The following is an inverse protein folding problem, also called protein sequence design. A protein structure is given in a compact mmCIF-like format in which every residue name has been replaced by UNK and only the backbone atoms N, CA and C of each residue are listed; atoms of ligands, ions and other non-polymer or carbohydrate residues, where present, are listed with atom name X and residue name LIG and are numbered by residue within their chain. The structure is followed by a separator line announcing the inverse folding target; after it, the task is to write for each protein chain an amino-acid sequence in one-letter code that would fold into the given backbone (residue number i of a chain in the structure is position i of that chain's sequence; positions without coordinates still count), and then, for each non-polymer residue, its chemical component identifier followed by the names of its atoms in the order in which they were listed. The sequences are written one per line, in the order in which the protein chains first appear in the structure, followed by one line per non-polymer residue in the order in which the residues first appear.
data_IF_942793421145
#
_entry.id   IF_942793421145
#
_cell.length_a   1.000
_cell.length_b   1.000
_cell.length_c   1.000
_cell.angle_alpha   90.00
_cell.angle_beta   90.00
_cell.angle_gamma   90.00
#
_symmetry.space_group_name_H-M   'P 1'
#
loop_
_entity.id
_entity.type
_entity.pdbx_description
1 polymer ?
#
# COMPACT_ATOMS: atom_id res chain seq x y z
N UNK A 1 12.93 4.32 -16.91
CA UNK A 1 13.68 3.93 -15.74
C UNK A 1 12.70 2.21 -15.03
N UNK A 2 13.66 1.18 -15.57
CA UNK A 2 13.70 0.06 -15.01
C UNK A 2 13.41 -0.05 -12.98
N UNK A 3 12.65 -0.22 -12.42
CA UNK A 3 12.70 -0.50 -11.07
C UNK A 3 13.27 -1.77 -10.62
N UNK A 4 12.54 -2.93 -11.16
CA UNK A 4 12.40 -4.33 -11.29
C UNK A 4 12.07 -5.15 -12.60
N UNK A 5 12.85 -5.84 -12.97
CA UNK A 5 12.73 -6.85 -13.45
C UNK A 5 12.50 -8.54 -12.88
N UNK A 6 11.24 -9.05 -12.36
CA UNK A 6 10.98 -9.95 -11.96
C UNK A 6 10.30 -11.64 -12.54
N UNK A 7 10.50 -12.71 -12.30
CA UNK A 7 9.97 -13.59 -12.79
C UNK A 7 9.00 -13.57 -12.73
N UNK A 8 7.70 -13.75 -14.12
CA UNK A 8 5.94 -13.59 -13.36
C UNK A 8 5.53 -15.31 -13.84
N UNK A 9 6.26 -15.96 -14.89
CA UNK A 9 5.75 -17.25 -15.48
C UNK A 9 6.73 -18.29 -15.85
N UNK A 10 7.21 -19.17 -15.57
CA UNK A 10 8.25 -20.37 -16.32
C UNK A 10 6.89 -21.21 -16.81
N UNK A 11 7.39 -21.57 -18.17
CA UNK A 11 7.18 -22.43 -18.89
C UNK A 11 7.77 -23.63 -19.03
N UNK A 12 8.08 -25.29 -19.03
CA UNK A 12 8.43 -26.06 -19.28
C UNK A 12 7.64 -26.67 -20.42
N UNK A 13 8.80 -27.01 -21.48
CA UNK A 13 8.46 -27.58 -23.16
C UNK A 13 6.82 -27.48 -23.27
N UNK A 14 6.23 -26.26 -23.24
CA UNK A 14 5.69 -25.83 -23.54
C UNK A 14 4.47 -25.85 -22.19
N UNK A 15 4.76 -26.43 -21.21
CA UNK A 15 3.74 -26.88 -20.20
C UNK A 15 3.63 -25.79 -19.47
N UNK A 16 2.34 -25.09 -19.41
CA UNK A 16 2.47 -23.33 -18.01
C UNK A 16 1.84 -23.86 -16.81
N UNK A 17 2.69 -22.72 -15.84
CA UNK A 17 1.86 -23.21 -14.37
C UNK A 17 3.14 -23.31 -13.47
N UNK A 18 4.35 -23.80 -14.17
CA UNK A 18 5.58 -23.92 -13.12
C UNK A 18 6.14 -23.21 -12.72
N UNK A 19 5.83 -23.16 -10.77
CA UNK A 19 6.27 -22.14 -9.94
C UNK A 19 7.66 -22.11 -9.88
N UNK A 20 8.52 -23.12 -10.00
CA UNK A 20 10.00 -23.16 -10.13
C UNK A 20 10.43 -24.57 -10.36
N UNK A 21 10.89 -23.98 -11.08
CA UNK A 21 11.45 -24.94 -12.61
C UNK A 21 12.85 -25.35 -11.70
N UNK A 22 13.64 -25.21 -10.81
CA UNK A 22 14.82 -25.13 -10.30
C UNK A 22 14.64 -27.21 -10.30
N UNK A 23 15.78 -27.91 -10.64
CA UNK A 23 15.69 -29.24 -10.00
C UNK A 23 14.72 -30.47 -11.36
N UNK A 24 14.10 -29.29 -12.47
CA UNK A 24 13.07 -30.21 -13.23
C UNK A 24 13.76 -30.34 -14.55
N UNK A 25 13.53 -31.45 -15.23
CA UNK A 25 14.47 -31.64 -16.45
C UNK A 25 13.42 -31.35 -17.71
N UNK A 26 13.93 -30.39 -18.73
CA UNK A 26 12.87 -30.04 -19.45
C UNK A 26 14.48 -29.88 -20.99
N UNK A 27 13.65 -29.66 -21.70
CA UNK A 27 14.01 -29.45 -23.11
C UNK A 27 14.41 -27.88 -23.14
N UNK A 28 12.87 -27.34 -23.46
CA UNK A 28 12.58 -25.91 -23.17
C UNK A 28 12.69 -25.25 -21.93
N UNK A 29 13.22 -24.12 -21.51
CA UNK A 29 12.61 -23.15 -20.39
C UNK A 29 12.09 -22.00 -20.95
N UNK A 30 10.85 -21.69 -21.16
CA UNK A 30 10.51 -20.07 -21.28
C UNK A 30 10.41 -19.79 -19.80
N UNK A 31 10.47 -18.04 -19.96
CA UNK A 31 10.45 -17.22 -18.88
C UNK A 31 9.48 -16.13 -19.13
N UNK A 32 8.64 -16.25 -18.65
CA UNK A 32 7.50 -14.15 -18.96
C UNK A 32 8.44 -13.27 -17.61
N UNK A 33 8.64 -12.44 -18.29
CA UNK A 33 9.33 -11.09 -17.28
C UNK A 33 8.13 -10.10 -16.32
N UNK A 34 8.15 -10.02 -15.31
CA UNK A 34 7.50 -8.56 -15.42
C UNK A 34 8.21 -7.63 -15.17
N UNK A 35 8.08 -6.75 -15.72
CA UNK A 35 9.22 -5.27 -15.88
C UNK A 35 8.18 -4.04 -15.27
N UNK A 36 8.30 -3.48 -14.31
CA UNK A 36 8.18 -2.93 -13.70
C UNK A 36 8.66 -0.91 -13.95
N UNK A 37 7.93 -0.16 -15.04
CA UNK A 37 8.86 1.30 -15.23
C UNK A 37 8.27 2.35 -13.84
N UNK A 38 9.19 3.18 -13.70
CA UNK A 38 8.63 4.67 -13.52
C UNK A 38 9.41 5.62 -14.06
N UNK A 39 8.42 7.07 -14.48
CA UNK A 39 9.15 8.30 -14.95
C UNK A 39 10.65 8.13 -14.34
N UNK A 40 11.83 8.56 -15.38
CA UNK A 40 13.26 8.59 -14.51
C UNK A 40 13.53 9.72 -14.16
N UNK A 41 12.83 10.93 -14.48
CA UNK A 41 13.26 12.55 -13.58
C UNK A 41 13.14 11.91 -12.00
N UNK A 42 11.57 12.41 -11.61
CA UNK A 42 11.11 11.68 -10.29
C UNK A 42 12.21 10.98 -9.56
N UNK A 43 12.29 9.90 -10.02
CA UNK A 43 12.90 8.37 -9.21
C UNK A 43 14.41 9.29 -8.55
N UNK A 44 15.14 9.95 -9.82
CA UNK A 44 16.48 10.30 -9.89
C UNK A 44 16.54 11.67 -8.69
N UNK A 45 15.56 12.27 -8.85
CA UNK A 45 15.32 13.12 -7.28
C UNK A 45 14.94 12.71 -6.80
N UNK A 46 14.33 11.86 -6.06
CA UNK A 46 14.26 11.00 -4.75
C UNK A 46 15.48 10.58 -4.75
N UNK A 47 16.06 10.15 -5.58
CA UNK A 47 17.59 9.17 -4.84
C UNK A 47 18.73 10.63 -4.65
N UNK A 48 18.80 11.34 -5.27
CA UNK A 48 19.87 12.70 -5.04
C UNK A 48 19.31 13.28 -3.34
N UNK A 49 18.02 13.63 -3.20
CA UNK A 49 17.38 14.12 -2.15
C UNK A 49 17.89 13.39 -1.09
N UNK A 50 17.84 11.90 -1.06
CA UNK A 50 18.58 11.02 0.30
C UNK A 50 20.14 11.19 0.36
N UNK A 51 21.07 11.06 -1.13
CA UNK A 51 22.31 11.19 -0.98
C UNK A 51 22.53 12.69 -0.54
N UNK A 52 21.92 13.41 -0.69
CA UNK A 52 22.08 15.14 -0.31
C UNK A 52 22.27 14.58 1.25
N UNK A 53 21.26 14.15 2.02
CA UNK A 53 21.07 13.77 3.69
C UNK A 53 22.32 12.69 3.94
N UNK A 54 23.48 12.26 2.94
CA UNK A 54 24.82 11.68 3.14
C UNK A 54 24.01 10.22 3.34
N UNK A 55 23.20 9.41 2.96
CA UNK A 55 22.82 8.37 2.91
C UNK A 55 22.91 7.81 1.04
N UNK A 56 23.28 6.83 1.81
CA UNK A 56 23.59 5.52 0.63
C UNK A 56 22.23 4.95 -0.19
N UNK A 57 21.49 4.83 -1.22
CA UNK A 57 20.46 4.30 -1.84
C UNK A 57 21.07 3.01 -2.42
N UNK A 58 20.62 1.93 -1.84
CA UNK A 58 20.93 0.18 -1.90
C UNK A 58 20.49 0.42 -3.42
N UNK A 59 18.42 0.42 -3.03
CA UNK A 59 17.41 0.05 -4.01
C UNK A 59 16.66 1.14 -3.90
N UNK A 60 15.57 1.12 -5.22
CA UNK A 60 14.28 1.97 -5.19
C UNK A 60 13.44 1.04 -5.75
N UNK A 61 12.42 0.37 -4.47
CA UNK A 61 11.77 -0.33 -4.66
C UNK A 61 9.92 0.19 -4.58
N UNK A 62 9.38 -0.49 -5.48
CA UNK A 62 7.82 -0.15 -5.52
C UNK A 62 7.06 -0.52 -4.54
N UNK A 63 6.11 0.97 -4.26
CA UNK A 63 5.77 0.76 -2.82
C UNK A 63 4.64 -0.31 -2.54
N UNK A 64 4.02 -0.98 -3.57
CA UNK A 64 3.03 -1.90 -3.56
C UNK A 64 3.73 -3.33 -3.72
N UNK A 65 4.71 -3.39 -4.21
CA UNK A 65 5.79 -4.64 -3.96
C UNK A 65 6.18 -4.73 -2.70
N UNK A 66 6.51 -3.73 -1.51
CA UNK A 66 6.89 -3.69 -0.04
C UNK A 66 5.54 -3.91 0.41
N UNK A 67 4.87 -3.10 0.26
CA UNK A 67 3.69 -3.81 0.99
C UNK A 67 3.21 -5.19 1.06
N UNK A 68 3.39 -5.71 0.10
CA UNK A 68 3.20 -7.03 0.00
C UNK A 68 3.99 -7.83 0.74
N UNK A 69 5.32 -7.43 0.86
CA UNK A 69 5.65 -8.18 1.73
C UNK A 69 5.64 -8.22 2.93
N UNK A 70 5.15 -6.97 3.37
CA UNK A 70 4.54 -6.78 4.98
C UNK A 70 3.01 -7.67 4.99
N UNK A 71 1.89 -7.79 3.66
CA UNK A 71 1.02 -7.42 4.16
C UNK A 71 0.50 -9.26 3.58
N UNK A 72 0.94 -9.54 2.81
CA UNK A 72 0.29 -10.91 2.17
C UNK A 72 1.26 -11.67 2.17
N UNK A 73 0.34 -12.97 3.03
CA UNK A 73 0.85 -14.53 2.97
C UNK A 73 1.78 -15.37 1.94
N UNK A 74 2.78 -15.94 1.79
CA UNK A 74 2.83 -17.09 0.92
C UNK A 74 2.01 -17.90 0.38
N UNK A 75 0.84 -18.01 1.17
CA UNK A 75 -0.26 -19.15 0.89
C UNK A 75 -1.21 -18.25 0.14
N UNK A 76 -1.44 -16.77 0.07
CA UNK A 76 -2.17 -15.52 -0.35
C UNK A 76 -1.87 -15.50 -1.45
N UNK A 77 -0.49 -15.65 -1.94
CA UNK A 77 0.55 -15.53 -3.12
C UNK A 77 0.01 -16.28 -3.84
N UNK A 78 0.51 -17.78 -3.40
CA UNK A 78 0.28 -18.64 -4.24
C UNK A 78 -1.10 -19.06 -4.90
N UNK A 79 -2.59 -18.24 -4.22
CA UNK A 79 -3.77 -19.07 -4.31
C UNK A 79 -4.38 -17.84 -4.98
N UNK A 80 -3.70 -16.46 -5.44
CA UNK A 80 -3.85 -15.46 -6.08
C UNK A 80 -4.61 -14.54 -4.96
N UNK A 81 -4.15 -13.17 -5.00
CA UNK A 81 -4.54 -12.22 -4.17
C UNK A 81 -3.75 -10.48 -4.70
N UNK A 82 -4.95 -9.86 -4.77
CA UNK A 82 -4.81 -8.50 -5.12
C UNK A 82 -4.52 -7.79 -3.46
N UNK A 83 -3.41 -6.80 -3.17
CA UNK A 83 -2.93 -6.03 -2.77
C UNK A 83 -3.77 -4.82 -3.33
N UNK A 84 -4.38 -3.75 -2.64
CA UNK A 84 -4.57 -2.32 -2.76
C UNK A 84 -3.69 -1.54 -1.60
N UNK A 85 -2.72 -0.42 -1.59
CA UNK A 85 -2.71 0.06 -1.01
C UNK A 85 -3.21 1.69 -1.11
N UNK A 86 -4.11 2.02 0.21
CA UNK A 86 -4.74 3.26 -0.34
C UNK A 86 -4.07 4.05 0.61
N UNK A 87 -2.59 5.13 -0.49
CA UNK A 87 -2.29 6.38 -0.16
C UNK A 87 -2.87 7.78 0.81
N UNK A 88 -1.95 8.84 0.35
CA UNK A 88 -2.87 9.76 0.49
C UNK A 88 -3.13 10.68 -0.85
N UNK A 89 -2.43 10.05 -1.79
CA UNK A 89 -2.26 11.09 -3.52
C UNK A 89 -2.81 9.79 -4.02
N UNK A 90 -2.27 8.70 -3.94
CA UNK A 90 -2.29 7.89 -5.01
C UNK A 90 -2.69 6.24 -3.93
N UNK A 91 -3.52 5.61 -4.99
CA UNK A 91 -3.58 4.54 -4.68
C UNK A 91 -2.80 3.11 -5.72
N UNK A 92 -2.27 2.18 -4.83
CA UNK A 92 -1.28 0.97 -5.94
C UNK A 92 -2.01 0.07 -5.79
N UNK A 93 -2.23 -1.19 -6.77
CA UNK A 93 -2.80 -1.85 -6.88
C UNK A 93 -1.48 -3.30 -7.20
N UNK A 94 -1.46 -4.31 -6.52
CA UNK A 94 0.26 -5.45 -7.14
C UNK A 94 -1.24 -6.69 -6.97
N UNK A 95 -1.56 -7.19 -8.22
CA UNK A 95 -1.43 -8.68 -8.03
C UNK A 95 -0.81 -9.65 -8.26
N UNK A 96 -0.79 -10.89 -7.57
CA UNK A 96 -0.03 -12.01 -7.27
C UNK A 96 -0.78 -13.37 -7.40
N UNK A 97 0.28 -14.26 -7.79
CA UNK A 97 -0.40 -15.27 -7.81
C UNK A 97 0.83 -16.34 -8.45
N UNK A 98 0.38 -17.81 -7.37
CA UNK A 98 1.24 -18.64 -7.93
C UNK A 98 2.79 -18.15 -7.75
N UNK A 99 2.66 -17.49 -6.58
CA UNK A 99 3.80 -17.11 -6.03
C UNK A 99 4.51 -15.85 -6.25
N UNK A 100 4.25 -15.60 -7.46
CA UNK A 100 4.75 -14.03 -8.50
C UNK A 100 4.22 -13.14 -8.41
N UNK A 101 4.68 -11.65 -8.80
CA UNK A 101 3.88 -10.76 -8.94
C UNK A 101 3.59 -10.55 -10.32
N UNK A 102 2.25 -10.45 -10.88
CA UNK A 102 1.43 -10.43 -12.42
C UNK A 102 1.35 -9.41 -12.82
N UNK A 103 1.10 -8.16 -12.18
CA UNK A 103 0.82 -6.76 -12.37
C UNK A 103 0.95 -5.90 -11.20
N UNK A 104 0.91 -4.63 -11.63
CA UNK A 104 1.23 -3.45 -11.04
C UNK A 104 0.39 -2.18 -11.61
N UNK A 105 -0.09 -1.62 -10.55
CA UNK A 105 -1.08 -0.33 -11.11
C UNK A 105 -1.49 0.81 -10.43
N UNK A 106 -0.89 1.87 -10.70
CA UNK A 106 -0.87 2.93 -9.27
C UNK A 106 -2.16 4.11 -10.24
N UNK A 107 -3.23 4.52 -9.33
CA UNK A 107 -4.33 5.21 -9.70
C UNK A 107 -3.88 6.70 -9.10
N UNK A 108 -4.01 7.57 -9.67
CA UNK A 108 -4.16 8.87 -9.09
C UNK A 108 -5.07 9.55 -8.21
N UNK A 109 -5.37 8.91 -6.94
CA UNK A 109 -6.80 8.78 -6.10
C UNK A 109 -6.46 8.45 -5.21
N UNK A 110 -6.55 9.20 -4.12
CA UNK A 110 -6.23 8.50 -2.64
C UNK A 110 -7.21 9.32 -1.64
N UNK A 111 -6.73 8.92 0.46
CA UNK A 111 -7.38 9.49 1.05
C UNK A 111 -7.67 11.11 1.10
N UNK A 112 -7.03 11.49 0.30
CA UNK A 112 -6.70 13.06 0.30
C UNK A 112 -7.80 14.07 -0.46
N UNK A 113 -8.68 12.85 -1.33
CA UNK A 113 -9.58 13.16 -2.32
C UNK A 113 -10.86 13.52 -1.27
N UNK A 114 -11.16 12.09 -0.81
CA UNK A 114 -11.76 12.47 0.53
C UNK A 114 -11.60 13.56 1.34
N UNK A 115 -10.80 13.99 1.75
CA UNK A 115 -10.07 15.40 2.67
C UNK A 115 -10.91 16.31 1.82
N UNK A 116 -10.49 16.83 0.71
CA UNK A 116 -10.86 17.67 -0.22
C UNK A 116 -12.13 17.63 -1.00
N UNK A 117 -13.05 16.34 -0.62
CA UNK A 117 -14.04 17.31 -0.94
C UNK A 117 -15.09 16.96 0.09
N UNK A 118 -14.28 16.59 1.85
CA UNK A 118 -15.20 16.79 2.90
C UNK A 118 -14.92 18.70 2.68
N UNK A 119 -13.51 19.01 2.96
CA UNK A 119 -13.14 20.46 2.58
C UNK A 119 -14.29 21.29 1.93
N UNK A 120 -14.82 21.10 0.70
CA UNK A 120 -15.48 21.41 -0.50
C UNK A 120 -16.63 21.96 0.02
N UNK A 121 -17.49 20.35 0.70
CA UNK A 121 -18.90 20.12 0.87
C UNK A 121 -19.21 21.13 2.13
N UNK A 122 -18.30 21.31 2.87
CA UNK A 122 -18.67 21.82 4.26
C UNK A 122 -18.00 23.56 4.89
N UNK A 123 -17.13 23.54 3.80
CA UNK A 123 -16.31 24.99 3.15
C UNK A 123 -15.67 25.13 4.93
N UNK A 124 -14.90 24.03 4.70
CA UNK A 124 -13.97 23.96 6.06
C UNK A 124 -12.48 24.37 5.44
N UNK A 125 -11.54 24.02 6.55
CA UNK A 125 -10.18 24.34 6.25
C UNK A 125 -9.78 22.94 5.82
N UNK A 126 -8.81 22.34 5.27
CA UNK A 126 -9.04 21.22 5.01
C UNK A 126 -7.77 20.57 5.99
N UNK A 127 -7.23 20.86 6.75
CA UNK A 127 -6.71 20.38 8.30
C UNK A 127 -7.82 19.93 8.75
N UNK A 128 -8.87 20.65 9.13
CA UNK A 128 -10.07 20.42 9.56
C UNK A 128 -10.91 19.00 8.87
N UNK A 129 -11.18 19.12 7.71
CA UNK A 129 -11.39 17.99 7.44
C UNK A 129 -10.55 16.70 7.06
N UNK A 130 -9.25 16.93 7.33
CA UNK A 130 -8.58 15.48 7.88
C UNK A 130 -8.97 14.71 9.21
N UNK A 131 -9.34 16.32 9.87
CA UNK A 131 -9.50 15.54 11.54
C UNK A 131 -10.62 15.11 11.70
N UNK A 132 -11.88 15.51 10.40
CA UNK A 132 -13.18 14.99 10.59
C UNK A 132 -13.02 13.29 10.37
N UNK A 133 -12.79 13.71 8.80
CA UNK A 133 -12.32 12.14 8.27
C UNK A 133 -11.37 10.87 8.99
N UNK A 134 -10.49 11.58 9.95
CA UNK A 134 -9.92 10.71 10.66
C UNK A 134 -10.61 10.40 11.92
N UNK A 135 -11.44 11.34 12.46
CA UNK A 135 -11.84 11.08 13.90
C UNK A 135 -13.55 10.28 14.19
N UNK A 136 -14.25 11.53 12.84
CA UNK A 136 -15.72 10.82 12.41
C UNK A 136 -16.15 10.51 11.46
N UNK A 137 -15.29 10.16 10.55
CA UNK A 137 -15.67 9.62 8.89
C UNK A 137 -15.76 7.89 8.95
N UNK A 138 -16.75 7.76 8.35
CA UNK A 138 -16.75 6.29 8.01
C UNK A 138 -17.69 6.07 6.62
N UNK A 139 -17.00 4.44 6.39
CA UNK A 139 -17.14 4.46 4.93
C UNK A 139 -18.53 3.37 5.10
N UNK A 140 -19.44 3.24 6.45
CA UNK A 140 -20.70 2.55 6.39
C UNK A 140 -21.38 3.98 7.33
N UNK A 141 -22.58 3.30 6.78
CA UNK A 141 -23.78 4.49 7.30
C UNK A 141 -24.35 3.89 8.63
N UNK A 142 -24.74 4.63 9.48
CA UNK A 142 -25.42 3.76 10.50
C UNK A 142 -27.12 4.75 10.97
N UNK A 143 -27.78 4.02 11.55
CA UNK A 143 -29.40 4.53 11.70
C UNK A 143 -28.85 5.90 12.61
N UNK A 144 -28.41 5.90 13.52
CA UNK A 144 -27.63 7.11 14.17
C UNK A 144 -27.12 8.27 13.86
N UNK A 145 -26.64 8.30 13.00
CA UNK A 145 -25.86 9.18 11.77
C UNK A 145 -26.43 10.37 11.79
N UNK A 146 -28.06 10.53 11.45
CA UNK A 146 -28.60 11.41 11.31
C UNK A 146 -29.26 12.25 12.30
N UNK A 147 -28.80 11.80 13.87
CA UNK A 147 -29.11 12.34 15.20
C UNK A 147 -27.87 12.56 15.55
N UNK A 148 -26.75 12.64 14.87
CA UNK A 148 -25.39 12.77 15.11
C UNK A 148 -25.06 14.06 14.62
N UNK A 149 -24.92 15.03 15.15
CA UNK A 149 -24.15 16.23 15.25
C UNK A 149 -22.96 16.61 15.63
N UNK A 150 -22.01 16.91 14.66
CA UNK A 150 -20.45 17.01 14.62
C UNK A 150 -20.26 18.66 14.92
N UNK A 151 -19.61 19.35 15.69
CA UNK A 151 -19.28 20.64 15.68
C UNK A 151 -17.57 20.62 14.50
N UNK A 152 -18.71 21.48 13.61
CA UNK A 152 -17.24 21.93 13.12
C UNK A 152 -17.10 23.75 13.16
N UNK A 153 -15.80 23.97 12.87
CA UNK A 153 -15.27 25.47 13.17
C UNK A 153 -15.92 26.08 11.57
N UNK A 154 -16.31 27.82 12.06
CA UNK A 154 -16.93 28.12 10.66
C UNK A 154 -15.04 28.96 9.84
N UNK A 155 -15.25 29.33 8.88
CA UNK A 155 -14.20 29.42 7.83
C UNK A 155 -13.44 31.32 8.93
N UNK A 156 -12.84 31.04 9.22
CA UNK A 156 -12.34 32.38 9.85
C UNK A 156 -11.64 32.32 11.16
N UNK A 157 -12.66 31.04 12.07
CA UNK A 157 -11.80 30.94 13.08
C UNK A 157 -10.71 30.38 13.06
N UNK A 158 -9.33 30.74 13.81
CA UNK A 158 -7.96 30.56 14.03
C UNK A 158 -8.19 29.76 15.46
N UNK A 159 -8.26 28.63 15.32
CA UNK A 159 -7.82 27.65 17.13
C UNK A 159 -7.67 26.66 16.61
N UNK A 160 -6.25 26.15 16.72
CA UNK A 160 -5.66 24.63 16.46
C UNK A 160 -6.08 24.71 18.22
N UNK A 161 -7.21 24.73 19.02
CA UNK A 161 -7.56 23.88 20.52
C UNK A 161 -9.06 23.42 20.04
N UNK A 162 -9.01 22.20 21.09
CA UNK A 162 -10.17 21.55 21.56
C UNK A 162 -11.23 22.44 21.15
N UNK A 163 -12.31 22.25 20.26
CA UNK A 163 -13.35 22.77 19.80
C UNK A 163 -14.00 23.68 21.53
N UNK A 164 -13.93 25.16 21.08
CA UNK A 164 -14.04 25.64 22.59
C UNK A 164 -15.78 25.23 22.81
N UNK A 165 -15.66 25.02 24.02
CA UNK A 165 -16.95 24.86 24.92
C UNK A 165 -18.19 26.14 24.33
N UNK A 166 -18.94 25.90 23.26
CA UNK A 166 -19.52 27.38 22.84
C UNK A 166 -19.61 27.62 21.51
N UNK A 167 -19.23 26.62 21.10
CA UNK A 167 -19.54 26.80 19.34
C UNK A 167 -21.23 27.06 18.96
N UNK A 168 -21.18 28.18 18.14
CA UNK A 168 -22.93 28.05 17.92
C UNK A 168 -23.23 26.71 17.69
N UNK A 169 -24.79 26.74 17.82
CA UNK A 169 -25.59 25.68 17.46
C UNK A 169 -25.85 25.51 15.80
N UNK A 170 -25.26 26.67 15.02
CA UNK A 170 -25.02 26.84 13.70
C UNK A 170 -23.90 26.15 12.92
N UNK A 171 -23.01 25.94 13.47
CA UNK A 171 -21.47 25.15 13.28
C UNK A 171 -21.41 23.88 13.36
N UNK A 172 -22.72 22.94 13.09
CA UNK A 172 -23.10 21.87 13.27
C UNK A 172 -23.21 21.21 11.89
N UNK A 173 -22.44 19.87 11.72
CA UNK A 173 -23.35 19.22 10.73
C UNK A 173 -23.82 17.53 10.98
N UNK A 174 -24.34 17.25 10.34
CA UNK A 174 -24.70 15.82 10.56
C UNK A 174 -23.87 14.64 9.83
N UNK A 175 -23.55 13.66 10.71
CA UNK A 175 -23.04 12.80 10.67
C UNK A 175 -22.99 12.36 8.93
N UNK A 176 -24.44 11.91 8.94
CA UNK A 176 -24.88 11.27 7.85
C UNK A 176 -24.66 12.30 6.96
N UNK A 177 -24.21 13.41 6.31
CA UNK A 177 -23.91 14.30 5.86
C UNK A 177 -22.14 13.80 5.18
N UNK A 178 -21.62 13.84 6.78
CA UNK A 178 -19.78 13.85 6.11
C UNK A 178 -19.76 12.05 5.86
N UNK A 179 -20.90 11.07 6.26
CA UNK A 179 -20.75 10.03 5.76
C UNK A 179 -20.92 9.55 4.08
N UNK A 180 -22.32 10.72 3.63
CA UNK A 180 -22.45 10.72 2.22
C UNK A 180 -21.59 11.30 1.60
N UNK A 181 -20.34 12.31 1.90
CA UNK A 181 -19.40 12.53 1.28
C UNK A 181 -18.45 11.30 1.25
N UNK A 182 -18.37 10.95 2.38
CA UNK A 182 -17.15 10.00 2.03
C UNK A 182 -17.67 9.11 1.05
N UNK A 183 -18.61 8.52 1.37
CA UNK A 183 -19.20 7.34 0.89
C UNK A 183 -18.89 7.48 -0.57
N UNK A 184 -19.36 8.54 -1.30
CA UNK A 184 -19.23 8.92 -2.48
C UNK A 184 -17.85 9.00 -3.21
N UNK A 185 -16.89 9.62 -2.86
CA UNK A 185 -15.67 9.62 -2.76
C UNK A 185 -14.95 8.31 -3.01
N UNK A 186 -14.93 7.16 -1.88
CA UNK A 186 -15.38 5.70 -1.86
C UNK A 186 -15.78 5.05 -2.72
N UNK A 187 -16.89 5.14 -3.57
CA UNK A 187 -17.48 4.58 -4.59
C UNK A 187 -16.65 5.09 -5.91
N UNK A 188 -16.15 6.06 -6.02
CA UNK A 188 -15.63 7.04 -7.06
C UNK A 188 -14.01 5.70 -7.77
N UNK A 189 -13.46 6.09 -6.16
CA UNK A 189 -12.48 5.24 -5.81
C UNK A 189 -12.16 3.64 -6.49
N UNK A 190 -13.32 3.10 -6.22
CA UNK A 190 -13.75 1.35 -5.84
C UNK A 190 -14.04 1.25 -7.18
N UNK A 191 -14.88 2.50 -8.05
CA UNK A 191 -14.72 1.89 -9.28
C UNK A 191 -13.59 2.31 -10.25
N UNK A 192 -12.51 2.65 -9.66
CA UNK A 192 -10.93 2.88 -10.72
C UNK A 192 -10.46 1.56 -9.87
N UNK A 193 -10.48 0.80 -9.01
CA UNK A 193 -10.29 -0.06 -8.33
C UNK A 193 -10.43 -1.48 -9.31
N UNK A 194 -12.01 -1.63 -9.39
CA UNK A 194 -12.74 -2.89 -10.37
C UNK A 194 -11.95 -2.23 -11.38
N UNK A 195 -11.84 -1.28 -12.17
CA UNK A 195 -11.34 -1.53 -13.35
C UNK A 195 -10.02 -1.98 -13.54
N UNK A 196 -9.01 -1.16 -12.46
CA UNK A 196 -7.86 -1.54 -12.65
C UNK A 196 -7.35 -3.35 -12.55
N UNK A 197 -8.05 -3.61 -11.35
CA UNK A 197 -8.07 -5.25 -11.08
C UNK A 197 -8.20 -6.14 -12.77
N UNK A 198 -9.57 -5.48 -13.33
CA UNK A 198 -10.07 -6.56 -14.18
C UNK A 198 -8.94 -6.21 -15.60
N UNK A 199 -8.25 -5.05 -15.83
CA UNK A 199 -7.00 -4.70 -16.58
C UNK A 199 -5.62 -5.49 -16.76
N UNK A 200 -5.79 -5.88 -15.32
CA UNK A 200 -4.71 -7.04 -14.73
C UNK A 200 -5.04 -8.35 -14.91
N UNK A 201 -6.98 -8.97 -15.38
CA UNK A 201 -6.74 -9.88 -15.58
C UNK A 201 -7.46 -10.51 -14.53
N UNK A 202 -7.40 -9.93 -12.99
CA UNK A 202 -8.41 -9.96 -11.80
C UNK A 202 -9.78 -10.41 -11.89
N UNK A 203 -10.20 -10.67 -12.56
CA UNK A 203 -11.62 -10.53 -13.19
C UNK A 203 -12.43 -11.88 -12.69
N UNK A 204 -11.74 -13.14 -12.46
CA UNK A 204 -11.78 -14.19 -12.34
C UNK A 204 -12.95 -14.56 -11.39
N UNK A 205 -13.90 -16.20 -11.29
CA UNK A 205 -15.02 -15.52 -10.51
C UNK A 205 -14.36 -17.09 -9.26
N UNK A 206 -12.73 -17.17 -9.28
CA UNK A 206 -12.12 -18.16 -8.45
C UNK A 206 -11.61 -17.10 -7.72
N UNK A 207 -11.92 -17.05 -6.71
CA UNK A 207 -11.30 -17.03 -5.00
C UNK A 207 -10.27 -15.94 -5.27
N UNK A 208 -9.89 -14.91 -5.82
CA UNK A 208 -8.83 -14.13 -5.30
C UNK A 208 -9.33 -12.53 -4.21
N UNK A 209 -8.47 -13.19 -3.30
CA UNK A 209 -8.98 -11.95 -1.69
C UNK A 209 -8.45 -10.60 -2.34
N UNK A 210 -8.97 -9.77 -1.84
CA UNK A 210 -8.38 -8.85 -1.73
C UNK A 210 -7.61 -8.00 -0.01
N UNK A 211 -6.10 -7.37 -0.17
CA UNK A 211 -5.64 -6.91 0.82
C UNK A 211 -5.35 -5.69 1.39
N UNK A 212 -6.15 -4.59 2.03
CA UNK A 212 -5.81 -3.19 1.76
C UNK A 212 -4.94 -2.76 2.72
N UNK A 213 -4.58 -2.00 2.72
CA UNK A 213 -2.93 -1.57 3.22
C UNK A 213 -3.12 0.34 2.72
N UNK A 214 -2.13 0.59 3.69
CA UNK A 214 -1.65 2.11 3.35
C UNK A 214 -2.38 2.61 4.51
N UNK A 215 -2.71 4.09 4.75
CA UNK A 215 -3.32 5.25 5.66
C UNK A 215 -4.91 5.21 5.51
N UNK A 216 -5.40 4.93 4.23
CA UNK A 216 -6.75 5.43 3.88
C UNK A 216 -7.02 3.64 3.89
N UNK A 217 -6.62 2.73 4.45
CA UNK A 217 -7.21 1.44 5.34
C UNK A 217 -7.45 1.19 6.28
N UNK A 218 -6.99 2.95 7.06
CA UNK A 218 -7.37 3.40 8.70
C UNK A 218 -8.84 3.51 8.38
N UNK A 219 -9.75 3.71 7.80
CA UNK A 219 -11.16 4.40 7.51
C UNK A 219 -12.08 3.07 7.99
N UNK A 220 -13.00 3.60 9.07
CA UNK A 220 -13.75 2.80 9.50
C UNK A 220 -14.82 2.77 8.84
N UNK A 221 -14.99 1.05 8.81
CA UNK A 221 -15.87 0.10 7.38
C UNK A 221 -15.00 0.26 6.25
N UNK A 222 -13.81 0.42 5.74
CA UNK A 222 -13.63 0.70 4.53
C UNK A 222 -13.60 -0.96 3.74
N UNK A 223 -13.37 -2.01 4.71
CA UNK A 223 -13.05 -3.17 4.39
C UNK A 223 -14.44 -4.28 4.05
N UNK A 224 -15.61 -3.47 4.22
CA UNK A 224 -17.01 -3.98 4.09
C UNK A 224 -17.31 -3.39 2.82
N UNK A 225 -17.33 -2.07 2.48
CA UNK A 225 -17.14 -1.05 1.76
C UNK A 225 -16.83 -1.60 0.28
N UNK A 226 -15.47 -2.10 0.03
CA UNK A 226 -14.66 -2.55 -0.70
C UNK A 226 -15.43 -3.64 -1.00
N UNK A 227 -15.54 -4.86 0.12
CA UNK A 227 -15.59 -5.84 -0.30
C UNK A 227 -16.83 -6.13 -1.20
N UNK A 228 -17.89 -5.32 -0.77
CA UNK A 228 -19.84 -4.95 -1.19
C UNK A 228 -19.54 -4.21 -2.48
N UNK A 229 -18.60 -3.58 -3.14
CA UNK A 229 -18.33 -2.88 -4.57
C UNK A 229 -17.34 -3.97 -5.20
N UNK A 230 -16.44 -4.71 -4.67
CA UNK A 230 -15.48 -5.42 -6.25
C UNK A 230 -16.25 -6.67 -5.61
N UNK A 231 -17.26 -7.12 -4.93
CA UNK A 231 -18.15 -8.45 -4.78
C UNK A 231 -17.46 -9.87 -4.17
N UNK A 232 -15.46 -9.37 -3.76
CA UNK A 232 -14.70 -10.19 -3.41
C UNK A 232 -14.38 -10.13 -1.57
N UNK A 233 -13.55 -11.36 -1.17
CA UNK A 233 -13.05 -11.51 0.33
C UNK A 233 -12.23 -10.04 0.42
N UNK A 234 -12.55 -9.46 1.43
CA UNK A 234 -11.24 -7.82 1.83
C UNK A 234 -11.11 -7.89 2.91
N UNK A 235 -9.81 -8.85 3.29
CA UNK A 235 -9.40 -7.94 4.85
C UNK A 235 -8.11 -6.65 4.66
N UNK A 236 -8.19 -6.70 6.15
CA UNK A 236 -6.95 -4.93 6.50
C UNK A 236 -5.77 -6.16 6.40
N UNK A 237 -4.61 -5.69 5.98
CA UNK A 237 -3.47 -5.75 5.77
C UNK A 237 -2.54 -5.49 6.94
N UNK A 238 -1.92 -5.80 7.74
CA UNK A 238 -1.38 -5.56 9.11
C UNK A 238 0.27 -6.13 8.74
N UNK A 239 1.19 -5.40 8.90
CA UNK A 239 2.15 -5.81 8.89
C UNK A 239 2.60 -6.52 10.29
N UNK A 240 3.84 -7.73 10.11
CA UNK A 240 4.15 -8.43 11.42
C UNK A 240 4.79 -7.68 12.59
N UNK A 241 4.36 -7.97 13.38
CA UNK A 241 5.51 -7.86 14.54
C UNK A 241 6.38 -7.77 14.81
N UNK A 242 7.48 -6.88 14.52
CA UNK A 242 9.45 -7.03 14.08
C UNK A 242 9.94 -6.66 15.73
N UNK A 243 10.56 -7.54 15.97
CA UNK A 243 11.39 -6.86 16.95
C UNK A 243 12.37 -6.06 16.89
N UNK A 244 11.89 -4.97 17.86
CA UNK A 244 12.73 -3.57 18.11
C UNK A 244 11.82 -2.53 16.94
N UNK A 245 10.67 -2.52 16.67
CA UNK A 245 9.56 -2.37 15.88
C UNK A 245 8.49 -1.49 16.91
N UNK A 246 8.38 -0.46 17.37
CA UNK A 246 7.52 0.19 18.24
C UNK A 246 5.96 -0.51 17.77
N UNK A 247 5.29 -1.03 18.65
CA UNK A 247 3.77 -1.45 18.49
C UNK A 247 2.86 -0.53 17.39
N UNK A 248 2.93 0.43 17.84
CA UNK A 248 2.33 1.64 17.14
C UNK A 248 2.87 1.61 15.55
N UNK A 249 3.77 1.18 14.83
CA UNK A 249 3.83 0.96 13.75
C UNK A 249 3.23 -0.24 13.02
N UNK A 250 2.88 -1.27 14.02
CA UNK A 250 2.01 -2.22 13.18
C UNK A 250 0.61 -2.29 12.91
N UNK A 251 0.68 -0.90 12.01
CA UNK A 251 -0.73 -0.94 11.38
C UNK A 251 -0.93 -0.50 9.73
N UNK A 252 -1.55 -0.59 9.20
CA UNK A 252 -1.58 -0.70 7.45
C UNK A 252 -1.09 0.59 6.90
N UNK A 253 -1.29 1.58 8.23
CA UNK A 253 0.02 3.11 7.12
C UNK A 253 1.53 2.63 7.26
N UNK A 254 1.94 1.84 8.22
CA UNK A 254 3.37 1.29 7.65
C UNK A 254 3.76 0.29 7.59
N UNK A 255 2.58 -0.26 6.32
CA UNK A 255 2.65 -1.69 5.65
C UNK A 255 3.87 -1.69 4.84
N UNK A 256 4.48 -0.41 3.65
CA UNK A 256 5.20 -0.37 3.05
C UNK A 256 7.12 -0.14 3.60
N UNK A 257 6.92 0.46 4.76
CA UNK A 257 8.05 0.82 5.30
C UNK A 257 8.35 -0.16 5.96
N UNK A 258 7.40 -1.58 6.50
CA UNK A 258 7.85 -2.92 7.22
C UNK A 258 8.34 -3.46 6.22
N UNK A 259 7.20 -3.57 4.89
CA UNK A 259 7.88 -4.44 3.92
C UNK A 259 9.38 -4.05 3.37
N UNK A 260 9.57 -2.92 3.33
CA UNK A 260 11.08 -2.48 2.72
C UNK A 260 12.05 -2.86 3.71
N UNK A 261 12.15 -2.82 4.86
CA UNK A 261 12.85 -3.75 5.55
C UNK A 261 12.79 -5.47 5.41
N UNK A 262 11.59 -5.83 4.99
CA UNK A 262 11.90 -7.45 4.87
C UNK A 262 12.11 -7.87 3.50
N UNK A 263 11.95 -6.83 2.15
CA UNK A 263 12.02 -6.95 0.95
C UNK A 263 13.72 -7.13 1.11
N UNK A 264 13.98 -6.17 1.98
CA UNK A 264 15.52 -5.73 2.09
C UNK A 264 16.67 -7.17 2.71
N UNK A 265 15.98 -7.81 3.47
CA UNK A 265 16.52 -9.12 4.33
C UNK A 265 16.29 -10.18 3.40
N UNK A 266 15.06 -10.47 2.72
CA UNK A 266 14.40 -11.47 1.68
C UNK A 266 15.60 -11.60 0.45
N UNK A 267 15.68 -10.68 -0.07
CA UNK A 267 16.94 -9.92 -1.28
C UNK A 267 16.45 -10.88 -2.23
N UNK A 268 14.58 -10.40 -2.83
CA UNK A 268 14.36 -11.27 -4.00
C UNK A 268 15.10 -11.34 -5.30
N UNK A 269 14.92 -12.01 -5.87
CA UNK A 269 15.87 -12.46 -7.59
C UNK A 269 15.37 -11.38 -8.45
N UNK A 270 16.10 -10.55 -8.89
CA UNK A 270 15.83 -9.25 -9.80
C UNK A 270 16.42 -9.81 -11.31
N UNK A 271 16.33 -10.20 -12.54
CA UNK A 271 16.84 -10.24 -13.64
C UNK A 271 17.76 -9.52 -14.05
N UNK A 272 17.88 -8.36 -13.43
CA UNK A 272 18.82 -7.02 -13.85
C UNK A 272 20.18 -7.69 -13.37
N UNK A 273 20.03 -8.02 -11.71
CA UNK A 273 21.43 -8.55 -11.00
C UNK A 273 21.57 -9.68 -11.87
N UNK A 274 21.08 -10.65 -12.79
CA UNK A 274 21.81 -12.00 -13.31
C UNK A 274 22.70 -11.51 -14.46
N UNK A 275 22.49 -10.46 -14.87
CA UNK A 275 23.34 -10.23 -16.45
C UNK A 275 24.82 -10.37 -16.21
N UNK A 276 25.70 -11.44 -17.14
CA UNK A 276 27.17 -11.40 -16.89
C UNK A 276 27.72 -10.27 -17.24
N UNK A 277 27.00 -9.06 -17.87
CA UNK A 277 27.83 -7.50 -18.02
C UNK A 277 27.49 -6.68 -16.56
N UNK A 278 26.89 -7.42 -15.78
CA UNK A 278 26.21 -6.65 -14.08
C UNK A 278 27.41 -6.94 -13.34
N UNK A 279 27.91 -5.98 -13.24
CA UNK A 279 29.03 -6.21 -12.25
C UNK A 279 28.36 -5.71 -10.81
N UNK A 280 27.66 -6.89 -9.66
CA UNK A 280 26.75 -5.91 -9.01
C UNK A 280 27.99 -5.46 -7.80
N UNK A 281 27.96 -3.66 -7.97
CA UNK A 281 28.29 -3.10 -6.79
C UNK A 281 28.27 -4.21 -5.78
N UNK A 282 29.62 -4.29 -5.38
CA UNK A 282 29.23 -5.05 -3.66
C UNK A 282 28.29 -5.07 -3.25
N UNK A 283 27.51 -5.93 -2.90
CA UNK A 283 26.55 -5.82 -2.03
C UNK A 283 26.64 -6.25 -0.82
N UNK A 284 27.34 -5.27 0.39
CA UNK A 284 27.48 -5.78 1.67
C UNK A 284 26.34 -6.61 2.03
N UNK A 285 26.42 -8.03 2.28
CA UNK A 285 25.60 -8.71 2.97
C UNK A 285 25.06 -7.69 4.18
N UNK A 286 24.48 -7.53 4.65
CA UNK A 286 23.91 -6.85 5.73
C UNK A 286 23.86 -7.78 6.95
N UNK A 287 23.60 -8.58 7.21
CA UNK A 287 24.46 -10.01 7.72
C UNK A 287 25.44 -9.36 8.73
N UNK A 288 26.56 -8.61 7.76
CA UNK A 288 27.93 -8.70 8.35
C UNK A 288 27.61 -7.50 9.44
N UNK A 289 27.04 -6.42 9.09
CA UNK A 289 26.85 -5.44 9.78
C UNK A 289 25.99 -5.71 11.13
N UNK A 290 24.70 -6.38 11.02
CA UNK A 290 24.07 -6.92 12.17
C UNK A 290 25.16 -7.76 12.97
N UNK A 291 25.93 -8.78 12.66
CA UNK A 291 26.60 -9.30 13.59
C UNK A 291 27.80 -9.19 14.09
N UNK A 292 28.45 -7.99 13.40
CA UNK A 292 29.44 -7.33 14.21
C UNK A 292 28.66 -6.31 15.33
N UNK A 293 27.58 -5.72 15.17
CA UNK A 293 26.64 -5.10 16.41
C UNK A 293 26.48 -6.04 17.38
N UNK A 294 25.95 -7.15 17.30
CA UNK A 294 25.51 -7.78 17.94
C UNK A 294 26.92 -8.50 18.86
N UNK A 295 27.98 -8.51 17.73
CA UNK A 295 29.07 -8.81 18.57
C UNK A 295 29.99 -8.04 19.43
N UNK A 296 29.96 -7.04 19.34
CA UNK A 296 30.33 -5.39 19.90
C UNK A 296 29.28 -5.50 21.45
N UNK A 297 28.45 -5.83 21.37
CA UNK A 297 27.15 -5.74 22.13
C UNK A 297 27.70 -6.71 23.30
N UNK A 298 28.16 -7.67 22.68
CA UNK A 298 28.49 -9.08 23.44
C UNK A 298 29.85 -8.83 24.17
N UNK A 299 30.95 -8.03 23.66
CA UNK A 299 32.00 -7.56 24.00
C UNK A 299 31.46 -6.63 25.20
N UNK A 300 30.77 -6.11 25.67
CA UNK A 300 30.76 -4.82 26.29
C UNK A 300 29.79 -4.77 27.57
N UNK A 301 28.83 -5.96 27.85
CA UNK A 301 27.94 -6.77 28.63
C UNK A 301 28.28 -8.22 29.00
#
# INVERSE_FOLDING_TARGET
MVLHAQPAHYTLDGAHGVANPAGLHAEALGVDIHVTVAEGAPVRNLIEAVQTAHLDVEAVVASPLASAYACVTPEERELGVALIEIGAQVTNISVHSAGMLLGLKSIPLGSNDITDAIASSFGIRRSQAERLKCVSGSAMASPTDHSEMIPVNAPGEEGEGPIARGADEHNRIARAELVAVVTDRLAHLTGEMHRSLKDMGFSGSRGGQVVLAGGGAELHGIAEFVQAALGRPVRIGKPPRLQGLPEAHATPGFASLVGLCLYAADDPVDIRSVDPGYQPTRRYSGFGLVNRVLQAVREYF
#
